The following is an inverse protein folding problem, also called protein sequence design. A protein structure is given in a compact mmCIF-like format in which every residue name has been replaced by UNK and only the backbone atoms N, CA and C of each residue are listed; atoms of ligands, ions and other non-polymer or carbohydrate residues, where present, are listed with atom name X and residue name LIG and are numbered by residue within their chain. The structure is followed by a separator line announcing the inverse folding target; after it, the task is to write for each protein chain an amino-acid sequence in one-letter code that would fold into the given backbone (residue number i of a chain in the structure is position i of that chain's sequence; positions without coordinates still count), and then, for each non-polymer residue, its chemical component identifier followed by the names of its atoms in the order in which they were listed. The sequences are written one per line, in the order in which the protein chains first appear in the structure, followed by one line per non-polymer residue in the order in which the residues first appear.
data_IF_792952378531
#
_entry.id   IF_792952378531
#
_cell.length_a   1.000
_cell.length_b   1.000
_cell.length_c   1.000
_cell.angle_alpha   90.00
_cell.angle_beta   90.00
_cell.angle_gamma   90.00
#
_symmetry.space_group_name_H-M   'P 1'
#
loop_
_entity.id
_entity.type
_entity.pdbx_description
1 polymer ?
#
# COMPACT_ATOMS: atom_id res chain seq x y z
N UNK A 1 -27.30 2.09 13.76
CA UNK A 1 -25.90 1.22 13.61
C UNK A 1 -25.34 1.78 12.12
N UNK A 2 -24.69 2.60 12.81
CA UNK A 2 -23.48 3.16 11.36
C UNK A 2 -23.00 1.95 10.61
N UNK A 3 -23.83 1.93 9.47
CA UNK A 3 -22.70 1.77 8.57
C UNK A 3 -21.36 1.88 8.62
N UNK A 4 -20.38 1.04 9.64
CA UNK A 4 -19.25 1.32 8.63
C UNK A 4 -18.39 0.96 7.24
N UNK A 5 -18.60 1.88 6.48
CA UNK A 5 -18.43 1.68 5.55
C UNK A 5 -16.54 0.63 5.22
N UNK A 6 -17.62 -0.35 4.71
CA UNK A 6 -16.23 -1.61 4.75
C UNK A 6 -14.59 -0.85 4.47
N UNK A 7 -13.72 -1.02 4.58
CA UNK A 7 -12.39 -0.31 3.72
C UNK A 7 -12.23 -1.45 2.72
N UNK A 8 -11.57 -1.27 1.42
CA UNK A 8 -10.85 -2.08 0.72
C UNK A 8 -9.74 -2.92 1.38
N UNK A 9 -9.47 -4.35 0.81
CA UNK A 9 -8.02 -4.42 1.29
C UNK A 9 -6.73 -4.02 0.93
N UNK A 10 -6.81 -3.05 0.35
CA UNK A 10 -6.11 -1.73 -0.16
C UNK A 10 -5.91 -1.11 1.28
N UNK A 11 -7.07 -0.07 1.41
CA UNK A 11 -6.86 1.16 2.40
C UNK A 11 -6.24 0.63 3.70
N UNK A 12 -6.80 -1.08 4.01
CA UNK A 12 -6.39 -1.52 4.95
C UNK A 12 -4.57 -2.16 5.07
N UNK A 13 -4.34 -2.36 4.13
CA UNK A 13 -2.93 -2.90 3.82
C UNK A 13 -2.08 -0.96 3.83
N UNK A 14 -2.61 0.03 3.41
CA UNK A 14 -2.07 1.35 3.14
C UNK A 14 -1.34 1.85 4.78
N UNK A 15 -3.14 1.26 5.89
CA UNK A 15 -2.96 1.96 7.03
C UNK A 15 -1.94 0.75 7.81
N UNK A 16 -1.99 -0.32 7.94
CA UNK A 16 -0.41 -1.31 8.31
C UNK A 16 0.86 -0.47 8.10
N UNK A 17 0.81 -0.91 6.41
CA UNK A 17 2.39 -0.41 6.26
C UNK A 17 2.77 1.36 6.23
N UNK A 18 1.99 1.98 6.68
CA UNK A 18 1.58 3.57 6.65
C UNK A 18 2.68 3.30 8.40
N UNK A 19 2.51 2.53 9.24
CA UNK A 19 2.93 2.68 11.02
C UNK A 19 4.12 1.85 10.85
N UNK A 20 4.17 0.81 9.70
CA UNK A 20 5.30 -0.14 9.45
C UNK A 20 6.55 0.21 9.86
N UNK A 21 7.71 0.16 10.69
CA UNK A 21 8.71 0.47 11.16
C UNK A 21 9.79 -0.38 10.67
N UNK A 22 10.06 -1.44 10.02
CA UNK A 22 10.92 -2.68 10.23
C UNK A 22 12.19 -2.79 11.49
N UNK A 23 12.21 -1.79 12.16
CA UNK A 23 12.78 -1.37 13.23
C UNK A 23 12.06 -1.96 14.73
N UNK A 24 11.07 -1.20 14.36
CA UNK A 24 9.96 -1.88 15.77
C UNK A 24 8.77 -2.77 15.28
N UNK A 25 9.03 -3.84 14.52
CA UNK A 25 7.70 -4.45 14.35
C UNK A 25 6.40 -5.23 14.94
N UNK A 26 5.75 -3.89 14.07
CA UNK A 26 3.98 -5.00 14.71
C UNK A 26 3.14 -4.64 13.67
N UNK A 27 3.59 -5.33 12.25
CA UNK A 27 2.77 -5.51 11.37
C UNK A 27 1.63 -6.40 11.76
N UNK A 28 2.09 -7.75 12.29
CA UNK A 28 1.07 -8.66 12.53
C UNK A 28 -0.30 -8.21 13.42
N UNK A 29 0.32 -7.83 14.33
CA UNK A 29 -0.79 -7.42 15.38
C UNK A 29 -1.77 -5.95 15.02
N UNK A 30 -1.41 -4.82 14.19
CA UNK A 30 -2.04 -4.05 13.47
C UNK A 30 -2.73 -4.43 12.39
N UNK A 31 -2.95 -5.08 11.78
CA UNK A 31 -3.31 -5.89 10.64
C UNK A 31 -4.77 -6.88 11.26
N UNK A 32 -4.51 -7.41 12.39
CA UNK A 32 -5.29 -8.29 13.01
C UNK A 32 -6.58 -7.44 13.39
N UNK A 33 -5.99 -5.95 14.37
CA UNK A 33 -7.27 -5.13 14.55
C UNK A 33 -7.80 -4.46 13.62
N UNK A 34 -7.00 -4.28 12.11
CA UNK A 34 -8.05 -3.80 11.23
C UNK A 34 -8.64 -5.02 10.29
N UNK A 35 -8.42 -6.22 10.14
CA UNK A 35 -9.14 -7.24 9.29
C UNK A 35 -10.28 -7.61 9.61
N UNK A 36 -10.95 -7.02 10.78
CA UNK A 36 -12.55 -6.60 11.58
C UNK A 36 -12.92 -5.81 10.18
N UNK A 37 -12.37 -4.66 9.72
CA UNK A 37 -12.81 -3.84 8.76
C UNK A 37 -13.27 -3.67 7.57
N UNK A 38 -12.71 -4.94 7.28
CA UNK A 38 -13.28 -5.41 5.61
C UNK A 38 -13.49 -7.15 5.22
N UNK A 39 -14.40 -7.02 4.59
CA UNK A 39 -14.57 -8.51 4.08
C UNK A 39 -13.83 -9.41 3.48
N UNK A 40 -12.73 -8.09 2.55
CA UNK A 40 -11.24 -8.60 1.76
C UNK A 40 -10.31 -9.36 2.75
N UNK A 41 -10.57 -10.14 3.77
CA UNK A 41 -9.33 -10.63 4.86
C UNK A 41 -8.06 -10.91 4.15
N UNK A 42 -8.59 -12.23 3.37
CA UNK A 42 -7.42 -12.63 2.72
C UNK A 42 -6.08 -11.62 1.81
N UNK A 43 -7.08 -11.01 1.12
CA UNK A 43 -6.46 -10.32 0.25
C UNK A 43 -5.63 -9.13 1.08
N UNK A 44 -5.94 -8.21 1.71
CA UNK A 44 -5.51 -7.40 2.83
C UNK A 44 -4.17 -8.44 3.10
N UNK A 45 -4.37 -9.30 4.01
CA UNK A 45 -3.05 -10.15 4.55
C UNK A 45 -1.68 -10.38 3.49
N UNK A 46 -2.24 -10.70 2.40
CA UNK A 46 -1.80 -11.03 0.85
C UNK A 46 -1.03 -9.49 1.13
N UNK A 47 -1.69 -8.50 0.40
CA UNK A 47 -0.83 -7.53 0.44
C UNK A 47 0.10 -6.82 1.03
N UNK A 48 -0.43 -6.75 2.74
CA UNK A 48 0.88 -6.71 3.99
C UNK A 48 1.98 -7.29 3.65
N UNK A 49 1.86 -9.10 3.85
CA UNK A 49 2.47 -9.90 3.99
C UNK A 49 3.40 -9.82 2.54
N UNK A 50 3.09 -9.63 1.27
CA UNK A 50 3.24 -9.67 -0.10
C UNK A 50 4.75 -8.31 0.11
N UNK A 51 4.36 -7.18 0.51
CA UNK A 51 4.64 -5.89 0.37
C UNK A 51 5.55 -5.97 0.99
N UNK A 52 5.63 -6.50 2.30
CA UNK A 52 6.85 -6.87 3.28
C UNK A 52 7.68 -7.62 2.87
N UNK A 53 7.28 -9.06 2.10
CA UNK A 53 8.43 -9.61 1.89
C UNK A 53 9.12 -9.25 0.60
N UNK A 54 8.52 -8.52 -0.68
CA UNK A 54 9.48 -8.11 -1.38
C UNK A 54 9.73 -6.57 -1.21
N UNK A 55 9.48 -6.44 -0.16
CA UNK A 55 9.67 -5.05 -0.16
C UNK A 55 11.03 -4.14 -0.28
N UNK A 56 11.96 -5.14 -0.78
CA UNK A 56 13.68 -4.75 -1.77
C UNK A 56 13.34 -4.74 -2.94
N UNK A 57 13.09 -5.59 -3.59
CA UNK A 57 12.87 -5.95 -4.79
C UNK A 57 11.74 -5.02 -5.32
N UNK A 58 10.72 -4.57 -4.60
CA UNK A 58 9.72 -3.73 -4.98
C UNK A 58 10.32 -1.76 -5.14
N UNK A 59 11.18 -1.80 -3.71
CA UNK A 59 11.58 -0.41 -3.78
C UNK A 59 13.12 -0.16 -5.09
N UNK A 60 13.81 -1.50 -5.50
CA UNK A 60 14.95 -1.35 -6.37
C UNK A 60 13.85 -1.06 -7.56
N UNK A 61 12.69 -1.38 -8.01
CA UNK A 61 11.49 -0.81 -9.08
C UNK A 61 11.50 0.32 -8.90
N UNK A 62 11.19 0.88 -7.40
CA UNK A 62 10.35 2.17 -7.29
C UNK A 62 11.22 3.39 -7.81
N UNK A 63 12.65 3.12 -7.06
CA UNK A 63 14.09 3.85 -7.52
C UNK A 63 13.98 4.11 -8.56
N UNK A 64 14.00 2.77 -9.67
CA UNK A 64 14.58 2.56 -11.50
C UNK A 64 13.73 3.63 -11.97
N UNK A 65 12.55 3.55 -11.35
CA UNK A 65 11.32 4.43 -12.36
C UNK A 65 11.00 5.62 -11.85
N UNK A 66 11.40 6.03 -10.89
CA UNK A 66 11.60 7.53 -9.88
C UNK A 66 12.83 8.64 -10.16
N UNK A 67 13.76 8.08 -10.33
CA UNK A 67 15.03 8.74 -10.93
C UNK A 67 15.44 9.08 -9.43
N UNK A 68 14.90 8.75 -8.61
CA UNK A 68 15.48 9.41 -6.91
C UNK A 68 15.78 8.25 -6.26
N UNK A 69 16.83 8.33 -5.05
CA UNK A 69 16.46 7.21 -4.35
C UNK A 69 14.96 6.74 -3.10
N UNK A 70 14.76 5.79 -2.88
CA UNK A 70 12.79 5.75 -1.92
C UNK A 70 13.01 6.66 -0.72
N UNK A 71 14.40 6.49 0.02
CA UNK A 71 14.33 7.79 1.03
C UNK A 71 14.41 9.09 0.33
N UNK A 72 14.37 9.55 -0.43
CA UNK A 72 14.09 10.93 -0.37
C UNK A 72 12.29 11.11 -1.18
N UNK A 73 11.40 9.70 -1.28
CA UNK A 73 10.20 9.57 -1.00
C UNK A 73 9.35 10.07 -0.39
N UNK A 74 8.30 10.37 -0.17
CA UNK A 74 7.60 10.94 1.46
C UNK A 74 6.86 9.61 1.80
N UNK A 75 6.88 8.84 2.95
CA UNK A 75 6.69 7.86 3.31
C UNK A 75 5.56 7.35 3.26
N UNK A 76 4.14 8.41 3.10
CA UNK A 76 3.19 7.68 2.45
C UNK A 76 2.94 7.40 1.21
N UNK A 77 3.47 8.55 0.41
CA UNK A 77 3.61 8.32 -1.00
C UNK A 77 4.30 6.96 -1.80
N UNK A 78 5.35 6.32 -0.93
CA UNK A 78 6.25 5.79 -1.01
C UNK A 78 5.78 4.12 -0.67
N UNK A 79 4.39 4.46 0.65
CA UNK A 79 3.74 3.04 0.84
C UNK A 79 2.81 2.91 -0.16
N UNK A 80 2.39 4.18 -0.78
CA UNK A 80 1.13 3.29 -2.03
C UNK A 80 1.73 3.14 -3.14
N UNK A 81 2.96 3.32 -3.64
CA UNK A 81 3.70 3.10 -4.64
C UNK A 81 4.53 1.70 -4.31
N UNK A 82 4.90 0.98 -3.10
CA UNK A 82 5.02 -0.39 -3.10
C UNK A 82 3.67 -1.22 -3.18
N UNK A 83 2.54 -0.68 -2.75
CA UNK A 83 1.50 -2.04 -2.83
C UNK A 83 0.95 -1.56 -3.93
N UNK A 84 0.95 -0.49 -5.04
CA UNK A 84 0.70 -0.47 -6.68
C UNK A 84 1.34 -1.46 -7.35
N UNK A 85 3.05 -1.15 -6.80
CA UNK A 85 3.84 -2.18 -7.52
C UNK A 85 3.70 -3.45 -7.60
N UNK A 86 3.32 -4.10 -5.84
CA UNK A 86 2.95 -5.53 -5.38
C UNK A 86 2.25 -5.88 -6.03
N UNK A 87 0.70 -5.21 -6.61
CA UNK A 87 -0.27 -5.50 -7.12
C UNK A 87 -0.04 -5.62 -8.51
N UNK A 88 0.54 -5.14 -8.90
CA UNK A 88 0.73 -5.01 -10.54
C UNK A 88 1.41 -6.48 -10.88
N UNK A 89 2.60 -6.33 -9.36
CA UNK A 89 3.66 -7.68 -10.13
C UNK A 89 3.17 -9.17 -9.69
N UNK A 90 2.32 -9.14 -8.62
CA UNK A 90 1.84 -10.09 -8.33
C UNK A 90 0.50 -10.56 -7.99
N UNK A 91 -0.45 -9.58 -8.86
CA UNK A 91 -1.56 -10.02 -8.78
C UNK A 91 -2.50 -9.79 -10.23
N UNK A 92 -1.75 -10.62 -11.43
CA UNK A 92 -2.44 -10.52 -12.38
C UNK A 92 -4.00 -10.01 -12.68
N UNK A 93 -4.56 -10.87 -12.13
CA UNK A 93 -5.98 -10.96 -12.27
C UNK A 93 -6.45 -9.36 -11.75
N UNK A 94 -5.83 -8.21 -11.30
CA UNK A 94 -6.77 -7.19 -10.78
C UNK A 94 -5.84 -6.36 -12.15
N UNK A 95 -7.08 -5.53 -13.11
CA UNK A 95 -6.49 -4.47 -14.01
C UNK A 95 -5.46 -3.47 -13.85
N UNK A 96 -4.46 -2.93 -14.61
CA UNK A 96 -3.29 -2.28 -14.10
C UNK A 96 -3.64 -0.78 -13.94
N UNK A 97 -4.77 -0.67 -14.51
CA UNK A 97 -5.78 0.89 -14.83
C UNK A 97 -6.41 1.14 -13.63
N UNK A 98 -6.89 0.15 -12.96
CA UNK A 98 -7.62 -0.12 -11.40
C UNK A 98 -6.33 0.61 -10.23
N UNK A 99 -5.51 -0.60 -10.47
CA UNK A 99 -4.42 -0.10 -9.45
C UNK A 99 -3.84 1.30 -9.72
N UNK A 100 -3.44 1.59 -10.64
CA UNK A 100 -3.06 3.47 -10.75
C UNK A 100 -4.38 3.93 -10.69
N UNK A 101 -5.42 4.37 -11.29
CA UNK A 101 -6.25 4.89 -10.49
C UNK A 101 -5.86 4.65 -9.15
N UNK A 102 -6.21 4.10 -8.24
CA UNK A 102 -6.50 4.28 -6.93
C UNK A 102 -5.38 4.24 -6.45
N UNK A 103 -4.13 4.16 -6.28
CA UNK A 103 -2.84 4.80 -6.14
C UNK A 103 -3.16 6.33 -6.29
N UNK A 104 -3.40 6.80 -7.51
CA UNK A 104 -3.37 8.38 -7.39
C UNK A 104 -4.55 8.86 -6.75
N UNK A 105 -5.60 8.20 -6.89
CA UNK A 105 -6.91 8.69 -5.95
C UNK A 105 -6.07 8.44 -4.10
N UNK A 106 -5.63 7.92 -3.59
CA UNK A 106 -4.73 7.38 -2.30
C UNK A 106 -3.88 8.51 -2.28
N UNK A 107 -2.87 8.91 -3.54
CA UNK A 107 -1.78 9.82 -3.23
C UNK A 107 -2.10 11.39 -2.88
N UNK A 108 -3.05 11.10 -3.81
CA UNK A 108 -3.84 12.92 -3.91
C UNK A 108 -4.60 13.07 -2.24
N UNK A 109 -4.85 11.86 -1.91
CA UNK A 109 -5.63 11.81 -0.34
C UNK A 109 -4.21 12.31 0.80
N UNK A 110 -3.35 11.87 0.45
CA UNK A 110 -1.79 11.91 1.78
C UNK A 110 -1.15 13.07 1.42
N UNK A 111 -1.05 13.79 0.18
CA UNK A 111 -0.08 14.91 -0.05
C UNK A 111 -1.45 16.19 -0.68
N UNK A 112 -1.12 17.06 0.10
CA UNK A 112 -0.91 18.74 -0.47
C UNK A 112 -0.54 19.08 -1.90
N UNK A 113 -1.48 19.49 -2.85
CA UNK A 113 -1.35 20.32 -3.70
C UNK A 113 0.16 19.66 -5.04
N UNK A 114 0.00 18.70 -5.83
CA UNK A 114 0.87 18.58 -6.69
C UNK A 114 2.09 16.94 -6.86
N UNK A 115 1.25 15.65 -6.50
CA UNK A 115 2.10 14.36 -6.85
C UNK A 115 1.18 13.47 -7.65
N UNK A 116 0.46 14.21 -8.44
CA UNK A 116 -0.13 13.55 -9.25
C UNK A 116 0.47 13.96 -11.45
N UNK A 117 0.69 13.38 -11.33
CA UNK A 117 1.17 13.68 -12.65
C UNK A 117 1.57 12.53 -13.65
#
# INVERSE_FOLDING_TARGET
MAAHDLQSARAIAAQVLHGFDPAHEYAGQTLDRLLDQTHERQRATDLVHGTIRNRGAIDAVIAKFSGRPTARIDARLLTILRIAVYEIAYHPATPVYSVVDEAVRAAAKSGGKKQSG
#
